data_IF_187776433412
#
_entry.id   IF_187776433412
#
_cell.length_a   1.000
_cell.length_b   1.000
_cell.length_c   1.000
_cell.angle_alpha   90.00
_cell.angle_beta   90.00
_cell.angle_gamma   90.00
#
_symmetry.space_group_name_H-M   'P 1'
#
loop_
_entity.id
_entity.type
_entity.pdbx_description
1 polymer ?
#
# COMPACT_ATOMS: atom_id res chain seq x y z
N UNK A 1 2.43 -1.40 -15.79
CA UNK A 1 1.80 -2.11 -14.82
C UNK A 1 2.06 -1.68 -13.36
N UNK A 2 1.39 -1.30 -12.30
CA UNK A 2 2.41 -0.78 -11.03
C UNK A 2 1.36 -1.76 -10.31
N UNK A 3 1.75 -2.37 -9.43
CA UNK A 3 1.26 -3.06 -8.25
C UNK A 3 1.66 -2.82 -6.28
N UNK A 4 0.97 -3.28 -5.75
CA UNK A 4 1.34 -2.53 -4.10
C UNK A 4 0.79 -3.57 -3.14
N UNK A 5 1.82 -3.97 -2.36
CA UNK A 5 1.44 -4.82 -1.24
C UNK A 5 1.72 -4.35 -0.04
N UNK A 6 0.87 -4.26 0.56
CA UNK A 6 0.54 -3.44 2.12
C UNK A 6 0.32 -4.75 3.03
N UNK A 7 1.63 -4.72 4.42
CA UNK A 7 1.09 -5.49 5.39
C UNK A 7 0.87 -4.32 6.64
N UNK A 8 0.14 -4.62 7.25
CA UNK A 8 -0.26 -3.54 9.00
C UNK A 8 0.11 -4.07 9.94
N UNK A 9 0.97 -3.74 11.15
CA UNK A 9 1.72 -4.46 12.14
C UNK A 9 0.16 -3.85 13.23
N UNK A 10 0.11 -4.45 14.29
CA UNK A 10 -1.37 -3.96 15.39
C UNK A 10 -0.87 -2.84 15.88
N UNK A 11 0.50 -2.46 15.92
CA UNK A 11 1.50 -0.90 16.44
C UNK A 11 0.57 -0.28 15.31
N UNK A 12 -0.02 -0.06 14.12
CA UNK A 12 -0.08 0.59 12.94
C UNK A 12 1.27 1.13 12.11
N UNK A 13 2.51 -0.22 11.68
CA UNK A 13 3.17 0.37 10.89
C UNK A 13 2.41 -0.16 10.14
N UNK A 14 2.72 0.30 8.53
CA UNK A 14 3.00 0.01 7.28
C UNK A 14 4.03 -0.56 6.55
N UNK A 15 4.08 -1.47 6.35
CA UNK A 15 4.95 -2.30 5.42
C UNK A 15 4.77 -2.96 4.37
N UNK A 16 5.89 -2.81 2.97
CA UNK A 16 5.24 -3.17 2.06
C UNK A 16 6.17 -3.58 0.46
N UNK A 17 6.22 -3.73 -0.64
CA UNK A 17 6.20 -3.57 -2.21
C UNK A 17 5.80 -3.03 -2.84
N UNK A 18 6.09 -2.05 -3.37
CA UNK A 18 5.79 -1.53 -4.79
C UNK A 18 6.76 -2.19 -5.89
N UNK A 19 5.92 -2.78 -6.45
CA UNK A 19 6.37 -2.88 -8.07
C UNK A 19 5.84 -2.23 -9.19
N UNK A 20 6.92 -2.18 -9.94
CA UNK A 20 6.48 -1.70 -11.79
C UNK A 20 6.90 -2.53 -12.46
N UNK A 21 6.10 -3.01 -13.89
CA UNK A 21 6.18 -3.93 -14.38
C UNK A 21 6.78 -3.92 -15.76
N UNK A 22 6.67 -2.28 -15.44
CA UNK A 22 7.13 -1.71 -17.10
C UNK A 22 8.90 -1.77 -16.70
N UNK A 23 9.40 -1.31 -15.92
CA UNK A 23 10.67 -0.87 -15.62
C UNK A 23 11.53 -2.38 -14.59
N UNK A 24 11.00 -3.31 -14.45
CA UNK A 24 11.07 -4.54 -13.22
C UNK A 24 11.65 -3.85 -12.00
N UNK A 25 11.29 -2.78 -11.89
CA UNK A 25 11.35 -1.91 -10.05
C UNK A 25 10.55 -2.71 -9.09
N UNK A 26 11.63 -3.18 -8.07
CA UNK A 26 10.52 -3.15 -6.76
C UNK A 26 11.42 -1.85 -6.10
N UNK A 27 10.69 -1.54 -5.18
CA UNK A 27 10.82 0.10 -4.12
C UNK A 27 9.81 -0.84 -2.70
N UNK A 28 10.69 -0.38 -1.59
CA UNK A 28 10.18 -0.70 -0.39
C UNK A 28 8.89 0.00 0.04
N UNK A 29 7.95 -0.01 0.52
CA UNK A 29 6.35 0.78 1.08
C UNK A 29 6.89 0.58 2.48
N UNK A 30 7.04 2.34 3.21
CA UNK A 30 7.35 2.10 4.19
C UNK A 30 5.82 3.60 4.88
N UNK A 31 5.46 3.31 5.81
CA UNK A 31 4.08 4.31 6.29
C UNK A 31 3.76 4.04 7.78
N UNK A 32 2.41 4.23 8.07
CA UNK A 32 1.98 3.79 9.22
C UNK A 32 0.49 4.29 9.30
N UNK A 33 -0.57 4.34 10.22
CA UNK A 33 -2.18 4.57 10.37
C UNK A 33 -1.67 5.08 11.74
N UNK A 34 -2.56 6.47 11.41
CA UNK A 34 -3.02 7.31 12.60
C UNK A 34 -4.10 6.38 13.44
N UNK A 35 -3.54 6.13 14.28
CA UNK A 35 -5.02 4.94 14.65
C UNK A 35 -6.20 5.92 15.36
N UNK A 36 -6.15 7.12 16.10
CA UNK A 36 -7.08 8.26 15.85
C UNK A 36 -7.82 8.28 14.89
N UNK A 37 -7.47 9.16 13.55
CA UNK A 37 -8.11 8.99 12.41
C UNK A 37 -8.25 7.96 11.66
N UNK A 38 -7.69 7.02 11.83
CA UNK A 38 -8.24 5.43 10.79
C UNK A 38 -7.48 5.70 9.66
N UNK A 39 -6.57 6.51 9.51
CA UNK A 39 -6.08 7.39 8.46
C UNK A 39 -4.49 6.00 8.28
N UNK A 40 -4.70 5.52 6.75
CA UNK A 40 -3.23 5.24 6.61
C UNK A 40 -2.37 6.01 5.60
N UNK A 41 -1.32 6.26 6.01
CA UNK A 41 -0.40 7.14 5.12
C UNK A 41 1.28 6.62 4.73
N UNK A 42 1.10 6.08 3.65
CA UNK A 42 2.71 5.39 3.07
C UNK A 42 3.32 6.20 1.94
N UNK A 43 4.65 5.65 2.05
CA UNK A 43 5.52 6.34 0.73
C UNK A 43 6.13 5.43 0.42
N UNK A 44 6.85 5.40 -1.14
CA UNK A 44 7.40 4.28 -2.16
C UNK A 44 9.05 4.58 -1.59
N UNK A 45 9.67 3.71 -1.76
CA UNK A 45 11.45 4.00 -1.85
C UNK A 45 12.12 5.13 -0.88
N UNK A 46 12.82 5.91 -1.22
CA UNK A 46 13.49 6.76 -0.67
C UNK A 46 12.68 8.01 -1.02
N UNK A 47 11.92 8.50 -2.03
CA UNK A 47 10.98 9.42 -2.22
C UNK A 47 10.18 9.61 -0.54
N UNK A 48 10.77 10.98 -0.38
CA UNK A 48 9.89 11.54 1.15
C UNK A 48 8.62 12.52 0.54
N UNK A 49 8.67 12.76 -0.98
CA UNK A 49 7.90 13.82 -1.30
C UNK A 49 6.74 13.74 -1.31
N UNK A 50 6.47 12.26 -1.95
CA UNK A 50 4.89 11.86 -2.16
C UNK A 50 4.66 11.01 -1.36
N UNK A 51 3.76 11.78 -0.70
CA UNK A 51 2.80 10.29 0.56
C UNK A 51 1.58 9.76 -0.33
N UNK A 52 1.31 8.87 -0.06
CA UNK A 52 -0.48 8.27 -0.15
C UNK A 52 -0.95 8.09 1.00
N UNK A 53 -1.92 8.58 0.70
CA UNK A 53 -3.20 8.76 1.82
C UNK A 53 -4.36 8.23 1.98
N UNK A 54 -4.90 7.27 2.25
CA UNK A 54 -6.58 6.61 2.45
C UNK A 54 -6.68 6.36 3.67
N UNK A 55 -8.12 6.35 3.94
CA UNK A 55 -8.67 5.15 5.00
C UNK A 55 -8.55 4.10 5.52
N UNK A 56 -7.83 3.38 6.34
CA UNK A 56 -7.54 2.27 6.89
C UNK A 56 -8.93 0.96 6.15
N UNK A 57 -10.03 1.63 6.46
CA UNK A 57 -11.31 0.93 6.00
C UNK A 57 -11.38 0.97 4.60
N UNK A 58 -10.63 1.86 3.90
CA UNK A 58 -10.83 1.72 2.63
C UNK A 58 -10.14 0.32 1.98
N UNK A 59 -8.70 0.16 2.30
CA UNK A 59 -7.66 -0.87 2.39
C UNK A 59 -8.41 -2.04 2.26
N UNK A 60 -9.40 -2.07 2.90
CA UNK A 60 -10.33 -3.63 2.82
C UNK A 60 -11.40 -3.79 2.18
N UNK A 61 -11.74 -3.10 1.14
CA UNK A 61 -12.27 -2.92 -0.19
C UNK A 61 -11.98 -3.72 -1.25
N UNK A 62 -12.46 -3.98 -1.95
CA UNK A 62 -11.35 -4.27 -3.46
C UNK A 62 -11.69 -3.03 -4.15
N UNK A 63 -11.77 -1.91 -3.79
CA UNK A 63 -11.73 -0.15 -4.43
C UNK A 63 -11.44 0.65 -3.25
N UNK A 64 -10.04 0.90 -3.13
CA UNK A 64 -9.93 2.04 -2.64
C UNK A 64 -9.40 3.78 -2.70
N UNK A 65 -10.47 4.41 -2.55
CA UNK A 65 -9.64 5.78 -3.30
C UNK A 65 -8.55 6.44 -2.38
N UNK A 66 -7.75 6.90 -2.96
CA UNK A 66 -6.54 7.30 -2.07
C UNK A 66 -6.06 8.82 -2.61
N UNK A 67 -4.98 9.40 -1.84
CA UNK A 67 -5.03 10.91 -2.25
C UNK A 67 -3.16 10.29 -2.49
N UNK A 68 -2.69 10.90 -3.78
CA UNK A 68 -1.38 11.17 -3.71
C UNK A 68 -0.55 12.86 -3.52
N UNK A 69 -0.03 13.25 -2.26
CA UNK A 69 0.36 14.24 -2.20
C UNK A 69 1.95 14.18 -2.85
N UNK A 70 1.93 15.00 -3.95
CA UNK A 70 3.03 15.05 -4.70
C UNK A 70 3.78 16.32 -4.26
N UNK A 71 4.90 16.27 -3.17
CA UNK A 71 5.63 17.75 -2.70
C UNK A 71 4.29 18.38 -1.76
N UNK A 72 4.74 19.46 -1.99
CA UNK A 72 3.69 20.50 -1.37
C UNK A 72 2.40 21.15 -1.82
N UNK A 73 2.34 20.84 -3.07
CA UNK A 73 1.54 21.81 -3.99
C UNK A 73 0.57 20.91 -5.12
N UNK A 74 0.89 20.06 -4.70
CA UNK A 74 0.01 18.95 -6.23
C UNK A 74 -0.64 17.83 -4.89
N UNK A 75 -2.36 17.72 -5.03
CA UNK A 75 -2.90 16.39 -4.72
C UNK A 75 -3.19 15.82 -5.65
N UNK A 76 -3.24 14.90 -5.85
CA UNK A 76 -3.99 14.04 -7.06
C UNK A 76 -4.63 12.60 -6.30
N UNK A 77 -6.55 12.55 -7.23
CA UNK A 77 -7.15 11.56 -6.56
C UNK A 77 -6.64 10.21 -7.38
N UNK A 78 -6.06 9.11 -6.54
CA UNK A 78 -6.08 7.42 -7.36
C UNK A 78 -7.17 6.67 -6.61
N UNK A 79 -7.19 5.92 -7.31
CA UNK A 79 -8.22 4.39 -6.79
C UNK A 79 -7.03 3.60 -7.17
N UNK A 80 -7.34 2.45 -5.90
CA UNK A 80 -6.49 1.22 -5.90
C UNK A 80 -7.43 0.44 -5.79
N UNK A 81 -7.01 -0.67 -7.27
CA UNK A 81 -8.10 -1.44 -7.04
C UNK A 81 -7.38 -3.01 -6.35
N UNK A 82 -7.93 -3.77 -5.93
CA UNK A 82 -7.66 -4.89 -4.97
C UNK A 82 -7.37 -5.82 -6.17
N UNK A 83 -5.76 -6.55 -6.17
CA UNK A 83 -5.46 -7.49 -7.02
C UNK A 83 -6.02 -8.80 -6.51
N UNK A 84 -7.08 -9.78 -7.05
CA UNK A 84 -7.06 -11.24 -6.77
C UNK A 84 -5.59 -12.01 -6.20
N UNK A 85 -5.30 -12.53 -5.12
CA UNK A 85 -4.28 -13.03 -4.78
C UNK A 85 -4.22 -14.55 -5.61
N UNK A 86 -3.20 -14.52 -6.73
CA UNK A 86 -2.70 -15.64 -7.14
C UNK A 86 -3.28 -16.87 -6.21
N UNK A 87 -3.60 -17.59 -6.65
CA UNK A 87 -4.11 -18.98 -5.95
C UNK A 87 -3.02 -20.11 -5.39
N UNK A 88 -2.38 -20.04 -4.35
CA UNK A 88 -1.33 -20.45 -4.21
C UNK A 88 -0.52 -20.67 -2.77
N UNK A 89 -0.83 -19.44 -2.05
CA UNK A 89 -0.48 -19.19 -0.81
C UNK A 89 -1.37 -20.21 0.15
N UNK A 90 -2.12 -20.93 0.31
CA UNK A 90 -2.63 -21.71 1.09
C UNK A 90 -2.64 -22.81 1.06
N UNK A 91 -1.75 -23.75 0.52
CA UNK A 91 -1.10 -24.99 1.27
C UNK A 91 -0.74 -25.07 2.50
N UNK A 92 -1.48 -25.46 3.19
CA UNK A 92 -0.82 -25.71 4.61
C UNK A 92 0.45 -26.87 4.59
N UNK A 93 1.37 -26.72 5.24
CA UNK A 93 2.86 -27.24 5.44
C UNK A 93 2.10 -28.22 6.02
N UNK A 94 1.64 -29.10 5.36
CA UNK A 94 1.76 -30.35 5.91
C UNK A 94 3.23 -31.44 6.37
N UNK A 95 3.74 -31.30 7.44
CA UNK A 95 5.46 -32.11 7.21
C UNK A 95 5.13 -32.93 7.72
N UNK A 96 5.49 -33.73 7.05
CA UNK A 96 5.88 -35.37 7.84
C UNK A 96 6.80 -35.85 8.80
#
# INVERSE_FOLDING_TARGET
DVSIQLAVSKDGVIRGNYTDSATNQNQVVQGSIDKQTQRAAFTVGDNKTSVIETGLYNLTKDEAPCLLHIGKDRTEQWLLVRLKQPSGADAPVTTP
#
